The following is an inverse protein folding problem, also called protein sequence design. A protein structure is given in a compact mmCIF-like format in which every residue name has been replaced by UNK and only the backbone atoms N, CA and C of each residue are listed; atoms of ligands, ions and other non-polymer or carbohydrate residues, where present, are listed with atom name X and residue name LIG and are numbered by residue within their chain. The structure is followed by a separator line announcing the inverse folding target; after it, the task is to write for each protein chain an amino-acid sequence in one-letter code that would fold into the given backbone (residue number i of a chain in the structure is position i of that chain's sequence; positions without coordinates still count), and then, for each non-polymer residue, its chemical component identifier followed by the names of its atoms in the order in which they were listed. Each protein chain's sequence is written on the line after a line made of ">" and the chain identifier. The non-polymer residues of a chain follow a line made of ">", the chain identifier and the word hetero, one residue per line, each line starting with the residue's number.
data_IF_219073323924
#
_entry.id   IF_219073323924
#
_cell.length_a   1.000
_cell.length_b   1.000
_cell.length_c   1.000
_cell.angle_alpha   90.00
_cell.angle_beta   90.00
_cell.angle_gamma   90.00
#
_symmetry.space_group_name_H-M   'P 1'
#
loop_
_entity.id
_entity.type
_entity.pdbx_description
1 polymer ?
#
# COMPACT_ATOMS: atom_id res chain seq x y z
N UNK A 1 34.47 12.59 4.17
CA UNK A 1 34.47 11.93 2.85
C UNK A 1 33.22 11.37 2.37
N UNK A 2 31.71 11.70 2.40
CA UNK A 2 30.70 10.93 2.38
C UNK A 2 30.12 12.29 1.63
N UNK A 3 30.61 13.05 0.77
CA UNK A 3 29.74 13.71 -0.29
C UNK A 3 29.93 13.64 -1.32
N UNK A 4 30.70 12.43 -1.89
CA UNK A 4 30.98 12.00 -3.61
C UNK A 4 29.71 11.06 -4.10
N UNK A 5 28.50 10.87 -3.43
CA UNK A 5 27.85 10.18 -3.99
C UNK A 5 26.35 10.69 -4.65
N UNK A 6 26.23 11.66 -4.76
CA UNK A 6 25.28 12.54 -5.43
C UNK A 6 25.13 13.20 -6.06
N UNK A 7 26.56 13.28 -6.98
CA UNK A 7 26.85 14.42 -8.08
C UNK A 7 27.82 13.39 -8.56
N UNK A 8 26.45 12.36 -10.10
CA UNK A 8 27.10 12.16 -11.26
C UNK A 8 25.81 11.35 -11.84
N UNK A 9 24.92 11.66 -12.48
CA UNK A 9 24.51 11.44 -13.72
C UNK A 9 23.90 12.87 -14.79
N UNK A 10 24.81 13.04 -15.76
CA UNK A 10 24.77 14.50 -17.09
C UNK A 10 22.72 13.70 -17.08
N UNK A 11 21.65 14.85 -16.51
CA UNK A 11 20.54 15.09 -17.33
C UNK A 11 20.43 15.15 -18.55
N UNK A 12 20.59 13.83 -19.63
CA UNK A 12 20.41 13.90 -20.74
C UNK A 12 18.77 14.68 -20.88
N UNK A 13 18.93 15.48 -22.39
CA UNK A 13 17.61 16.69 -22.06
C UNK A 13 16.71 15.82 -23.45
N UNK A 14 16.75 14.08 -23.36
CA UNK A 14 15.56 14.19 -24.69
C UNK A 14 14.82 12.80 -23.54
N UNK A 15 13.70 13.79 -23.05
CA UNK A 15 12.85 13.16 -22.24
C UNK A 15 11.89 13.61 -23.82
N UNK A 16 10.76 12.28 -24.16
CA UNK A 16 9.92 12.70 -24.80
C UNK A 16 9.04 14.00 -24.36
N UNK A 17 8.64 15.09 -25.25
CA UNK A 17 7.93 16.61 -24.37
C UNK A 17 6.71 15.59 -24.14
N UNK A 18 6.53 15.98 -22.57
CA UNK A 18 4.80 15.94 -21.92
C UNK A 18 3.89 16.27 -22.99
N UNK A 19 2.89 15.12 -23.74
CA UNK A 19 1.98 15.67 -24.10
C UNK A 19 0.90 15.62 -23.08
N UNK A 20 0.77 17.11 -23.02
CA UNK A 20 -0.20 17.64 -22.03
C UNK A 20 -1.63 17.54 -22.12
N UNK A 21 -2.26 15.98 -22.77
CA UNK A 21 -4.12 16.48 -22.65
C UNK A 21 -3.80 16.57 -21.13
N UNK A 22 -5.12 17.41 -20.53
CA UNK A 22 -5.32 17.72 -19.46
C UNK A 22 -6.67 16.38 -18.99
N UNK A 23 -5.71 15.30 -18.82
CA UNK A 23 -5.85 14.19 -18.01
C UNK A 23 -7.27 14.71 -17.16
N UNK A 24 -8.15 14.62 -17.13
CA UNK A 24 -9.63 14.47 -16.14
C UNK A 24 -9.20 14.00 -14.49
N UNK A 25 -9.10 15.01 -13.44
CA UNK A 25 -8.45 14.45 -12.43
C UNK A 25 -9.70 13.96 -11.35
N UNK A 26 -9.82 12.19 -11.45
CA UNK A 26 -10.87 12.01 -10.80
C UNK A 26 -11.02 12.17 -9.58
N UNK A 27 -12.54 12.47 -8.93
CA UNK A 27 -12.45 12.08 -7.49
C UNK A 27 -12.21 10.58 -6.93
N UNK A 28 -12.02 10.72 -5.54
CA UNK A 28 -11.07 9.42 -4.75
C UNK A 28 -12.50 8.69 -5.07
N UNK A 29 -13.89 9.07 -4.34
CA UNK A 29 -15.39 8.33 -4.55
C UNK A 29 -15.22 7.96 -5.62
N UNK A 30 -15.83 6.99 -7.12
CA UNK A 30 -16.19 6.84 -7.67
C UNK A 30 -17.01 5.54 -7.21
N UNK A 31 -18.44 5.69 -8.06
CA UNK A 31 -19.56 4.69 -8.09
C UNK A 31 -19.45 3.82 -9.21
N UNK A 32 -18.80 4.45 -10.28
CA UNK A 32 -18.36 3.47 -11.50
C UNK A 32 -16.85 3.43 -11.82
N UNK A 33 -16.69 2.17 -12.87
CA UNK A 33 -15.19 2.55 -13.13
C UNK A 33 -15.31 2.74 -14.87
N UNK A 34 -14.50 3.81 -15.04
CA UNK A 34 -14.18 4.19 -16.19
C UNK A 34 -13.94 3.45 -17.46
N UNK A 35 -14.18 3.51 -18.60
CA UNK A 35 -13.50 2.28 -19.73
C UNK A 35 -12.23 2.27 -19.98
N UNK A 36 -11.36 3.37 -19.65
CA UNK A 36 -9.52 3.39 -19.73
C UNK A 36 -9.05 2.94 -18.68
N UNK A 37 -9.83 2.78 -17.16
CA UNK A 37 -9.40 2.06 -16.29
C UNK A 37 -9.96 0.29 -16.38
N UNK A 38 -10.72 -0.02 -17.16
CA UNK A 38 -11.23 -1.35 -17.44
C UNK A 38 -10.03 -1.60 -18.68
N UNK A 39 -10.14 -1.25 -19.42
CA UNK A 39 -8.79 -1.55 -20.64
C UNK A 39 -7.73 -1.26 -19.80
N UNK A 40 -6.74 -0.67 -18.79
CA UNK A 40 -5.67 -0.75 -17.75
C UNK A 40 -5.99 -1.71 -17.22
N UNK A 41 -6.96 -2.41 -16.49
CA UNK A 41 -7.15 -3.46 -15.70
C UNK A 41 -6.60 -4.96 -16.57
N UNK A 42 -6.89 -4.90 -17.76
CA UNK A 42 -6.87 -5.64 -18.92
C UNK A 42 -5.33 -5.73 -19.04
N UNK A 43 -5.22 -4.68 -19.37
CA UNK A 43 -3.32 -4.43 -19.96
C UNK A 43 -1.92 -4.90 -19.03
N UNK A 44 -2.42 -4.57 -17.52
CA UNK A 44 -1.50 -4.29 -16.46
C UNK A 44 -1.79 -5.47 -15.55
N UNK A 45 -3.03 -6.24 -15.55
CA UNK A 45 -3.37 -7.22 -15.16
C UNK A 45 -3.81 -8.26 -15.31
N UNK A 46 -4.26 -8.88 -16.78
CA UNK A 46 -4.74 -9.19 -17.35
C UNK A 46 -5.83 -9.91 -16.95
N UNK A 47 -6.79 -9.34 -16.50
CA UNK A 47 -7.97 -8.75 -15.91
C UNK A 47 -8.99 -9.08 -17.15
N UNK A 48 -9.29 -9.59 -18.09
CA UNK A 48 -10.42 -9.86 -18.86
C UNK A 48 -11.76 -10.34 -18.23
N UNK A 49 -12.74 -10.36 -18.79
CA UNK A 49 -14.16 -10.76 -18.26
C UNK A 49 -13.65 -12.48 -18.23
N UNK A 50 -13.60 -12.88 -19.02
CA UNK A 50 -13.57 -14.27 -18.91
C UNK A 50 -12.14 -14.96 -18.14
N UNK A 51 -11.18 -14.26 -17.69
CA UNK A 51 -10.29 -14.93 -16.59
C UNK A 51 -10.69 -14.04 -15.40
N UNK A 52 -11.64 -12.95 -15.05
CA UNK A 52 -12.07 -12.62 -13.54
C UNK A 52 -13.10 -14.18 -13.20
N UNK A 53 -13.54 -14.73 -13.88
CA UNK A 53 -14.56 -15.90 -14.26
C UNK A 53 -13.20 -17.01 -13.36
N UNK A 54 -12.85 -17.55 -14.46
CA UNK A 54 -11.91 -18.53 -14.04
C UNK A 54 -10.47 -18.47 -13.02
N UNK A 55 -10.31 -17.43 -13.53
CA UNK A 55 -9.49 -16.98 -12.44
C UNK A 55 -9.79 -16.96 -10.55
N UNK A 56 -10.77 -16.57 -10.23
CA UNK A 56 -11.27 -17.01 -8.95
C UNK A 56 -11.96 -18.45 -8.89
N UNK A 57 -12.76 -18.62 -9.79
CA UNK A 57 -12.63 -20.45 -9.56
C UNK A 57 -11.62 -21.16 -9.34
N UNK A 58 -10.74 -21.02 -9.77
CA UNK A 58 -9.24 -21.53 -10.14
C UNK A 58 -8.66 -21.18 -8.09
N UNK A 59 -8.67 -20.34 -8.26
CA UNK A 59 -8.01 -19.83 -6.83
C UNK A 59 -8.86 -20.45 -5.41
N UNK A 60 -10.28 -20.78 -5.80
CA UNK A 60 -11.39 -20.75 -4.76
C UNK A 60 -10.82 -22.64 -4.98
N UNK A 61 -10.78 -23.19 -5.58
CA UNK A 61 -10.64 -24.65 -5.97
C UNK A 61 -8.95 -24.85 -5.29
N UNK A 62 -7.64 -24.04 -5.28
CA UNK A 62 -6.47 -24.24 -4.98
C UNK A 62 -6.33 -24.23 -3.27
N UNK A 63 -7.44 -22.93 -2.78
CA UNK A 63 -7.66 -22.82 -1.58
C UNK A 63 -8.23 -23.69 -0.82
N UNK A 64 -9.10 -24.59 -1.38
CA UNK A 64 -9.53 -26.05 -0.78
C UNK A 64 -8.88 -26.85 0.09
N UNK A 65 -7.79 -26.92 -1.03
CA UNK A 65 -7.14 -27.84 -0.81
C UNK A 65 -5.89 -27.23 0.17
N UNK A 66 -5.49 -26.72 0.61
CA UNK A 66 -4.87 -25.28 1.20
C UNK A 66 -4.63 -25.59 2.63
N UNK A 67 -3.21 -25.92 3.43
CA UNK A 67 -3.28 -26.57 4.89
C UNK A 67 -3.69 -25.49 5.40
N UNK A 68 -3.04 -24.19 4.99
CA UNK A 68 -3.25 -22.31 6.07
C UNK A 68 -4.44 -22.19 5.63
N UNK A 69 -5.36 -22.87 4.89
CA UNK A 69 -6.51 -21.62 4.08
C UNK A 69 -7.73 -22.84 5.31
N UNK A 70 -7.21 -23.99 5.68
CA UNK A 70 -8.65 -25.26 6.32
C UNK A 70 -9.74 -24.39 6.74
N UNK A 71 -10.82 -24.34 6.77
CA UNK A 71 -11.71 -23.94 7.59
C UNK A 71 -11.84 -22.50 7.35
N UNK A 72 -11.35 -22.01 6.47
CA UNK A 72 -11.58 -20.35 6.02
C UNK A 72 -12.44 -20.00 4.81
N UNK A 73 -13.71 -18.97 5.33
CA UNK A 73 -14.57 -18.85 3.61
C UNK A 73 -13.62 -17.12 3.39
N UNK A 74 -13.43 -17.26 2.10
CA UNK A 74 -13.26 -15.80 2.30
C UNK A 74 -14.39 -15.13 0.72
N UNK A 75 -15.44 -14.09 0.91
CA UNK A 75 -15.89 -13.63 -0.28
C UNK A 75 -14.84 -12.77 -1.78
N UNK A 76 -15.95 -13.11 -2.44
CA UNK A 76 -15.09 -13.04 -3.85
C UNK A 76 -14.53 -11.73 -4.15
N UNK A 77 -14.99 -10.66 -3.63
CA UNK A 77 -14.55 -9.36 -3.43
C UNK A 77 -13.32 -8.91 -2.97
N UNK A 78 -13.02 -10.11 -1.72
CA UNK A 78 -11.84 -9.99 -0.85
C UNK A 78 -10.82 -10.68 -1.88
N UNK A 79 -10.95 -11.42 -2.72
CA UNK A 79 -10.44 -12.57 -3.08
C UNK A 79 -9.99 -11.93 -4.76
N UNK A 80 -10.88 -11.21 -5.06
CA UNK A 80 -10.37 -9.99 -6.69
C UNK A 80 -9.45 -9.21 -5.86
N UNK A 81 -9.23 -8.89 -4.94
CA UNK A 81 -7.88 -7.84 -4.41
C UNK A 81 -6.45 -8.60 -4.95
N UNK A 82 -6.52 -9.58 -4.57
CA UNK A 82 -5.37 -10.36 -4.32
C UNK A 82 -4.89 -11.10 -5.87
N UNK A 83 -6.10 -11.77 -6.59
CA UNK A 83 -6.19 -11.66 -7.94
C UNK A 83 -5.81 -10.14 -9.02
N UNK A 84 -5.77 -9.30 -8.77
CA UNK A 84 -5.67 -7.95 -9.07
C UNK A 84 -4.04 -7.49 -8.39
N UNK A 85 -4.04 -7.47 -7.17
CA UNK A 85 -2.50 -7.51 -7.00
C UNK A 85 -1.04 -8.40 -7.32
N UNK A 86 -1.94 -9.16 -7.86
CA UNK A 86 -1.15 -10.69 -8.56
C UNK A 86 -1.28 -11.10 -10.01
N UNK A 87 -1.58 -9.89 -10.73
CA UNK A 87 -2.30 -9.85 -12.23
C UNK A 87 -3.06 -11.33 -12.79
N UNK A 88 -3.76 -11.98 -11.74
CA UNK A 88 -4.57 -12.89 -12.00
C UNK A 88 -3.77 -14.04 -12.09
N UNK A 89 -2.60 -14.08 -11.78
CA UNK A 89 -1.55 -15.32 -11.61
C UNK A 89 -2.24 -16.07 -9.75
N UNK A 90 -2.71 -17.11 -9.69
CA UNK A 90 -4.04 -17.90 -9.04
C UNK A 90 -2.51 -18.58 -8.28
N UNK A 91 -1.41 -19.10 -8.36
CA UNK A 91 -0.46 -19.25 -7.29
C UNK A 91 -0.08 -18.16 -6.55
N UNK A 92 0.47 -16.75 -7.22
CA UNK A 92 1.15 -15.79 -6.37
C UNK A 92 -0.32 -15.46 -5.32
N UNK A 93 -0.92 -15.17 -6.11
CA UNK A 93 -2.52 -15.00 -5.34
C UNK A 93 -2.87 -15.64 -3.96
N UNK A 94 -2.45 -16.99 -4.07
CA UNK A 94 -2.78 -18.16 -3.06
C UNK A 94 -1.45 -17.99 -1.83
N UNK A 95 -0.07 -17.81 -2.42
CA UNK A 95 0.79 -17.51 -1.95
C UNK A 95 0.89 -16.15 -1.09
N UNK A 96 0.46 -15.16 -1.54
CA UNK A 96 0.04 -13.49 -1.19
C UNK A 96 -0.98 -14.15 0.17
N UNK A 97 -2.22 -14.69 -0.17
CA UNK A 97 -3.03 -14.88 1.02
C UNK A 97 -2.70 -16.02 1.88
N UNK A 98 -1.63 -16.22 1.95
CA UNK A 98 -1.60 -17.64 2.87
C UNK A 98 -0.40 -16.65 3.44
N UNK A 99 0.78 -15.60 3.19
CA UNK A 99 0.91 -14.80 3.69
C UNK A 99 0.52 -13.65 5.21
N UNK A 100 -0.81 -13.36 4.28
CA UNK A 100 -2.17 -12.58 4.80
C UNK A 100 -2.27 -13.34 6.19
N UNK A 101 -3.00 -14.74 5.94
CA UNK A 101 -3.29 -15.01 7.11
C UNK A 101 -2.44 -15.71 8.14
N UNK A 102 -1.13 -16.14 7.61
CA UNK A 102 -0.26 -16.32 8.74
C UNK A 102 0.39 -14.40 9.60
N UNK A 103 0.29 -13.46 8.77
CA UNK A 103 0.23 -12.41 9.30
C UNK A 103 -0.50 -12.14 10.53
N UNK A 104 -1.60 -12.35 9.81
CA UNK A 104 -2.69 -12.12 10.84
C UNK A 104 -3.39 -12.64 12.00
N UNK A 105 -2.81 -14.02 11.92
CA UNK A 105 -2.78 -14.90 12.67
C UNK A 105 -1.32 -14.46 13.67
N UNK A 106 -0.51 -14.09 13.78
CA UNK A 106 0.84 -14.00 14.15
C UNK A 106 0.14 -12.10 14.73
N UNK A 107 -0.48 -11.22 14.47
CA UNK A 107 -0.18 -10.23 14.62
C UNK A 107 -1.43 -10.03 15.49
N UNK A 108 -2.45 -10.92 15.76
CA UNK A 108 -3.87 -11.09 15.77
C UNK A 108 -4.44 -9.37 16.53
N UNK A 109 -4.28 -9.29 17.50
CA UNK A 109 -4.61 -8.09 18.40
C UNK A 109 -4.23 -6.99 17.27
N UNK A 110 -3.30 -7.04 16.45
CA UNK A 110 -3.64 -5.59 15.62
C UNK A 110 -4.42 -5.16 14.63
N UNK A 111 -5.52 -6.60 14.18
CA UNK A 111 -6.43 -6.37 13.75
C UNK A 111 -7.63 -7.11 14.51
N UNK A 112 -7.68 -6.27 16.30
CA UNK A 112 -9.10 -6.40 16.53
C UNK A 112 -10.01 -4.92 16.25
N UNK A 113 -11.13 -4.83 16.74
CA UNK A 113 -11.44 -3.86 16.95
C UNK A 113 -10.80 -2.46 17.26
N UNK A 114 -11.45 -1.21 16.18
CA UNK A 114 -10.70 0.08 16.50
C UNK A 114 -11.78 1.02 17.07
N UNK A 115 -11.63 1.88 17.88
CA UNK A 115 -12.31 2.58 18.50
C UNK A 115 -12.18 3.48 17.51
N UNK A 116 -13.98 4.74 17.78
CA UNK A 116 -14.28 5.88 16.88
C UNK A 116 -12.86 6.89 17.83
N UNK A 117 -12.79 6.81 18.31
CA UNK A 117 -12.10 7.88 19.08
C UNK A 117 -10.44 7.97 18.68
N UNK A 118 -9.92 6.74 18.00
CA UNK A 118 -8.60 6.23 17.86
C UNK A 118 -8.77 6.51 16.34
N UNK A 119 -9.65 5.89 15.66
CA UNK A 119 -10.04 6.34 14.31
C UNK A 119 -10.08 7.99 14.11
N UNK A 120 -10.55 8.90 14.95
CA UNK A 120 -10.51 10.86 15.02
C UNK A 120 -9.54 11.01 15.78
N UNK A 121 -8.29 9.99 16.13
CA UNK A 121 -7.08 10.35 16.21
C UNK A 121 -6.14 10.35 14.90
N UNK A 122 -6.56 9.73 14.21
CA UNK A 122 -5.42 9.29 12.70
C UNK A 122 -5.91 10.11 11.64
N UNK A 123 -7.20 10.24 11.62
CA UNK A 123 -7.91 11.00 10.43
C UNK A 123 -8.76 12.64 10.41
N UNK A 124 -8.85 12.97 9.61
CA UNK A 124 -8.29 13.35 8.35
C UNK A 124 -7.16 14.29 8.21
N UNK A 125 -6.60 15.13 9.12
CA UNK A 125 -6.11 16.24 9.14
C UNK A 125 -4.40 16.06 9.96
N UNK A 126 -4.93 14.96 10.79
CA UNK A 126 -3.53 14.61 11.76
C UNK A 126 -2.93 13.84 11.10
N UNK A 127 -2.57 12.81 10.82
CA UNK A 127 -1.38 11.61 10.85
C UNK A 127 -2.07 11.03 9.07
N UNK A 128 -3.29 10.27 9.21
CA UNK A 128 -3.53 9.18 7.80
C UNK A 128 -4.42 10.19 6.80
N UNK A 129 -3.67 10.74 5.74
CA UNK A 129 -4.88 11.52 4.77
C UNK A 129 -4.81 11.03 3.53
N UNK A 130 -5.92 10.39 3.22
CA UNK A 130 -6.47 10.19 1.72
C UNK A 130 -6.53 11.22 1.11
N UNK A 131 -6.44 11.42 -0.07
CA UNK A 131 -6.43 12.80 -0.75
C UNK A 131 -8.11 12.80 -1.80
N UNK A 132 -8.78 13.55 -1.56
CA UNK A 132 -9.82 13.94 -2.36
C UNK A 132 -10.25 13.27 -3.64
N UNK A 133 -8.94 13.49 -4.57
CA UNK A 133 -8.09 13.67 -5.65
C UNK A 133 -7.14 12.66 -6.14
N UNK A 134 -7.34 11.49 -7.50
CA UNK A 134 -6.32 11.02 -8.11
C UNK A 134 -5.37 11.68 -8.09
N UNK A 135 -4.64 10.92 -8.65
CA UNK A 135 -3.30 11.24 -9.60
C UNK A 135 -4.12 11.39 -10.91
N UNK A 136 -3.44 11.62 -12.01
CA UNK A 136 -4.22 11.53 -13.08
C UNK A 136 -3.94 11.01 -13.95
N UNK A 137 -2.81 9.60 -13.18
CA UNK A 137 -2.83 8.27 -14.08
C UNK A 137 -4.06 6.99 -13.10
N UNK A 138 -4.85 7.77 -11.99
CA UNK A 138 -6.11 7.23 -11.69
C UNK A 138 -5.35 6.68 -10.27
N UNK A 139 -4.15 6.84 -9.41
CA UNK A 139 -3.61 6.69 -8.49
C UNK A 139 -4.42 7.06 -7.24
N UNK A 140 -4.45 6.59 -6.25
CA UNK A 140 -4.76 7.66 -4.70
C UNK A 140 -3.49 7.94 -4.28
N UNK A 141 -3.85 9.19 -3.76
CA UNK A 141 -2.82 9.53 -2.98
C UNK A 141 -3.28 9.76 -1.35
N UNK A 142 -2.09 9.25 -0.43
CA UNK A 142 -2.15 8.91 1.05
C UNK A 142 -0.81 9.25 1.41
N UNK A 143 -1.10 10.54 2.00
CA UNK A 143 0.02 11.28 3.16
C UNK A 143 -0.20 11.14 4.42
N UNK A 144 0.90 10.70 4.65
CA UNK A 144 1.26 10.09 6.53
C UNK A 144 2.16 11.19 7.02
N UNK A 145 0.94 12.14 7.45
CA UNK A 145 2.03 13.10 8.18
C UNK A 145 2.77 12.71 9.84
N UNK A 146 3.96 11.91 9.66
CA UNK A 146 4.96 11.20 10.53
C UNK A 146 4.89 12.21 11.60
N UNK A 147 4.95 13.53 11.75
CA UNK A 147 5.22 14.24 12.93
C UNK A 147 4.52 14.64 14.09
N UNK A 148 2.94 14.55 12.94
CA UNK A 148 2.04 14.55 13.86
C UNK A 148 1.17 13.86 14.64
N UNK A 149 2.06 12.28 14.82
CA UNK A 149 1.73 11.55 16.12
C UNK A 149 2.30 11.96 17.01
N UNK A 150 1.62 12.03 18.16
CA UNK A 150 2.18 11.82 19.71
C UNK A 150 2.42 10.86 20.28
N UNK A 151 3.19 9.45 20.35
CA UNK A 151 3.19 8.64 20.92
C UNK A 151 2.69 8.74 22.62
N UNK A 152 2.96 9.87 23.32
CA UNK A 152 2.79 10.13 24.54
C UNK A 152 0.82 10.19 24.95
N UNK A 153 0.49 10.46 23.65
CA UNK A 153 -1.23 11.17 23.55
C UNK A 153 -2.19 9.34 23.24
N UNK A 154 -1.13 8.75 21.86
CA UNK A 154 -1.83 8.18 21.22
C UNK A 154 -1.07 6.93 21.09
N UNK A 155 -0.93 5.77 22.16
CA UNK A 155 -0.46 4.87 21.52
C UNK A 155 0.05 4.12 20.35
N UNK A 156 1.07 4.28 20.22
CA UNK A 156 1.71 2.96 19.47
C UNK A 156 0.96 1.22 18.62
N UNK A 157 0.52 1.24 19.45
CA UNK A 157 -0.38 0.06 19.56
C UNK A 157 -1.61 0.90 18.43
N UNK A 158 -2.40 1.47 19.35
CA UNK A 158 -3.81 2.26 18.66
C UNK A 158 -3.34 2.64 17.73
N UNK A 159 -2.60 3.34 17.08
CA UNK A 159 -1.64 3.52 15.86
C UNK A 159 -1.35 2.63 14.87
N UNK A 160 -1.02 1.57 14.73
CA UNK A 160 -0.67 0.09 14.18
C UNK A 160 -2.80 -0.49 13.59
N UNK A 161 -3.23 -0.44 14.67
CA UNK A 161 -4.48 -1.20 14.81
C UNK A 161 -5.49 -0.60 14.01
N UNK A 162 -5.21 1.10 13.69
CA UNK A 162 -5.96 1.98 13.08
C UNK A 162 -5.29 1.83 11.80
N UNK A 163 -4.20 1.91 11.54
CA UNK A 163 -3.68 1.93 9.97
C UNK A 163 -4.14 1.01 9.60
N UNK A 164 -3.99 -0.40 10.05
CA UNK A 164 -4.03 -1.76 9.48
C UNK A 164 -5.58 -1.84 9.08
N UNK A 165 -6.63 -1.16 10.17
CA UNK A 165 -8.02 -1.16 9.68
C UNK A 165 -8.36 -0.23 8.88
N UNK A 166 -7.65 1.06 8.39
CA UNK A 166 -7.83 1.90 7.05
C UNK A 166 -7.13 1.65 5.68
N UNK A 167 -6.09 0.54 6.04
CA UNK A 167 -5.97 -0.25 4.85
C UNK A 167 -6.30 -0.91 4.27
N UNK A 168 -6.95 -1.67 5.34
CA UNK A 168 -7.92 -2.57 4.81
C UNK A 168 -9.47 -2.41 3.96
N UNK A 169 -10.12 -1.22 4.54
CA UNK A 169 -11.04 -0.32 4.02
C UNK A 169 -10.64 -0.08 2.62
N UNK A 170 -9.52 1.05 2.75
CA UNK A 170 -8.81 1.69 1.31
C UNK A 170 -8.60 0.82 0.54
N UNK A 171 -8.42 -0.96 0.30
CA UNK A 171 -7.96 -1.67 -0.54
C UNK A 171 -9.38 -2.06 -1.26
N UNK A 172 -10.41 -1.95 -0.59
CA UNK A 172 -11.75 -2.13 -1.46
C UNK A 172 -12.28 -1.10 -2.35
N UNK A 173 -11.50 -0.44 -2.70
CA UNK A 173 -11.46 0.33 -4.04
C UNK A 173 -11.20 -0.55 -4.68
N UNK A 174 -12.16 -0.38 -6.02
CA UNK A 174 -11.82 -1.16 -7.31
C UNK A 174 -10.58 -0.10 -7.94
N UNK A 175 -10.85 0.99 -7.92
CA UNK A 175 -10.06 1.93 -8.40
C UNK A 175 -8.51 1.84 -8.01
N UNK A 176 -8.29 1.81 -6.68
CA UNK A 176 -7.53 1.82 -6.46
C UNK A 176 -6.59 -0.08 -6.45
N UNK A 177 -7.39 -0.51 -6.38
CA UNK A 177 -6.64 -2.03 -6.65
C UNK A 177 -6.11 -2.03 -8.04
N UNK A 178 -6.85 -1.55 -9.07
CA UNK A 178 -6.23 -1.35 -10.41
C UNK A 178 -5.30 -0.20 -10.68
N UNK A 179 -5.57 0.76 -9.83
CA UNK A 179 -4.94 2.32 -10.60
C UNK A 179 -3.36 1.62 -9.24
N UNK A 180 -3.59 1.21 -8.28
CA UNK A 180 -2.50 1.72 -6.81
C UNK A 180 -2.63 2.88 -5.93
N UNK A 181 -1.93 3.07 -5.52
CA UNK A 181 -1.84 4.10 -4.46
C UNK A 181 -0.20 4.84 -4.50
N UNK A 182 -0.04 6.06 -4.97
CA UNK A 182 0.83 6.89 -4.24
C UNK A 182 0.97 7.17 -2.44
N UNK A 183 2.38 6.98 -1.53
CA UNK A 183 2.46 7.19 0.01
C UNK A 183 3.56 8.54 -0.52
N UNK A 184 2.96 8.89 0.12
CA UNK A 184 3.81 10.76 1.05
C UNK A 184 3.51 10.57 2.28
N UNK A 185 5.53 10.58 2.61
CA UNK A 185 5.60 10.81 3.81
C UNK A 185 5.74 11.90 4.40
N UNK A 186 4.95 12.89 5.02
CA UNK A 186 5.54 14.15 5.11
C UNK A 186 6.38 14.04 6.30
N UNK A 187 7.33 14.14 6.79
CA UNK A 187 8.51 14.13 8.09
C UNK A 187 8.54 15.56 8.70
N UNK A 188 7.55 16.67 8.49
CA UNK A 188 7.61 17.73 9.07
C UNK A 188 7.57 17.73 10.39
N UNK A 189 8.12 18.34 11.72
CA UNK A 189 8.19 18.13 12.96
C UNK A 189 8.14 16.29 13.47
N UNK A 190 8.59 15.52 12.57
CA UNK A 190 9.19 14.20 13.20
C UNK A 190 10.55 14.21 14.21
N UNK A 191 10.25 13.79 15.01
CA UNK A 191 11.79 13.81 16.33
C UNK A 191 11.74 12.19 16.60
N UNK A 192 12.47 12.60 17.80
CA UNK A 192 13.49 11.77 18.56
C UNK A 192 12.30 10.29 18.99
N UNK A 193 10.61 10.98 19.53
CA UNK A 193 10.06 10.01 20.05
C UNK A 193 9.39 9.01 19.19
N UNK A 194 9.25 9.42 17.56
CA UNK A 194 8.88 8.36 16.65
C UNK A 194 9.70 7.62 16.47
N UNK A 195 11.37 8.02 16.13
CA UNK A 195 12.60 7.59 16.20
C UNK A 195 12.53 5.96 16.92
N UNK A 196 11.94 6.33 17.81
CA UNK A 196 11.94 4.92 18.91
C UNK A 196 11.32 3.87 18.65
N UNK A 197 10.10 4.05 18.06
CA UNK A 197 9.38 2.65 17.36
C UNK A 197 10.03 2.42 15.62
N UNK A 198 10.88 3.06 15.19
CA UNK A 198 11.41 2.63 14.15
C UNK A 198 12.70 1.48 14.19
N UNK A 199 12.07 0.26 14.93
CA UNK A 199 12.90 -0.79 15.56
C UNK A 199 12.99 -1.87 14.20
N UNK A 200 14.34 -2.06 14.27
CA UNK A 200 14.46 -3.59 13.21
C UNK A 200 13.04 -4.98 12.92
N UNK A 201 12.58 -5.19 14.18
CA UNK A 201 11.24 -5.79 13.98
C UNK A 201 9.97 -5.13 13.82
N UNK A 202 9.88 -3.97 14.24
CA UNK A 202 8.55 -3.00 13.38
C UNK A 202 8.48 -2.44 12.03
N UNK A 203 10.35 -2.34 11.44
CA UNK A 203 10.25 -2.04 10.13
C UNK A 203 10.35 -3.35 9.02
N UNK A 204 10.34 -4.02 9.78
CA UNK A 204 10.55 -5.36 8.45
C UNK A 204 9.23 -5.58 8.73
N UNK A 205 8.45 -5.72 9.93
CA UNK A 205 6.73 -5.94 10.01
C UNK A 205 6.22 -5.49 8.81
N UNK A 206 6.17 -3.75 8.87
CA UNK A 206 5.18 -3.09 8.28
C UNK A 206 5.73 -3.16 6.53
N UNK A 207 7.05 -3.27 6.44
CA UNK A 207 7.52 -3.91 5.21
C UNK A 207 6.75 -4.98 4.34
N UNK A 208 6.88 -5.98 5.35
CA UNK A 208 6.64 -7.32 4.79
C UNK A 208 5.02 -7.49 4.86
N UNK A 209 4.16 -6.59 5.57
CA UNK A 209 2.57 -6.60 5.41
C UNK A 209 2.50 -5.83 4.14
N UNK A 210 3.12 -4.67 3.86
CA UNK A 210 2.79 -4.03 2.73
C UNK A 210 2.82 -4.64 1.72
N UNK A 211 4.13 -5.08 1.34
CA UNK A 211 4.58 -5.86 0.08
C UNK A 211 3.93 -7.21 0.10
N UNK A 212 3.86 -8.05 1.48
CA UNK A 212 3.84 -9.79 1.03
C UNK A 212 2.18 -10.29 1.44
N UNK A 213 1.67 -9.17 2.42
CA UNK A 213 -0.04 -9.16 3.26
C UNK A 213 -0.57 -9.06 2.58
N UNK A 214 -0.83 -7.70 2.40
CA UNK A 214 -2.00 -6.98 2.00
C UNK A 214 -2.34 -7.01 0.57
N UNK A 215 -3.43 -6.59 -0.25
CA UNK A 215 -3.68 -6.53 -1.54
C UNK A 215 -3.17 -5.45 -2.17
N UNK A 216 -2.29 -4.48 -1.50
CA UNK A 216 -2.09 -3.25 -1.63
C UNK A 216 -0.73 -3.35 -3.35
N UNK A 217 -1.35 -2.09 -4.04
CA UNK A 217 -0.14 -1.62 -5.16
C UNK A 217 0.47 -0.38 -5.06
N UNK A 218 1.83 -0.56 -4.78
CA UNK A 218 2.37 0.63 -4.08
C UNK A 218 3.10 1.21 -5.58
N UNK A 219 2.75 2.27 -6.11
CA UNK A 219 3.23 3.26 -7.27
C UNK A 219 4.46 3.96 -7.56
N UNK A 220 4.24 4.77 -6.09
CA UNK A 220 5.91 5.33 -5.51
C UNK A 220 5.39 5.79 -4.33
N UNK A 221 6.83 5.76 -3.70
CA UNK A 221 6.49 6.26 -2.40
C UNK A 221 8.22 7.55 -2.06
N UNK A 222 7.08 8.67 -1.74
CA UNK A 222 7.41 10.02 -2.08
C UNK A 222 7.83 10.49 -0.16
N UNK A 223 9.07 11.21 -0.11
CA UNK A 223 9.35 11.52 1.33
C UNK A 223 9.66 12.91 1.08
N UNK A 224 8.56 13.74 1.80
CA UNK A 224 9.41 15.30 2.27
C UNK A 224 9.36 16.13 3.07
N UNK A 225 10.29 16.89 3.65
CA UNK A 225 10.78 17.09 4.92
C UNK A 225 11.93 16.34 5.56
N UNK A 226 13.43 16.71 5.42
CA UNK A 226 14.41 15.81 5.70
C UNK A 226 14.19 15.38 7.40
N UNK A 227 14.14 13.69 7.48
CA UNK A 227 14.14 13.06 8.61
C UNK A 227 14.79 12.29 9.07
N UNK A 228 15.40 12.04 10.35
CA UNK A 228 16.28 11.11 10.97
C UNK A 228 15.43 9.50 10.92
N UNK A 229 14.00 9.83 11.40
CA UNK A 229 13.40 8.98 11.36
C UNK A 229 13.19 7.91 9.78
N UNK A 230 13.04 8.61 9.03
CA UNK A 230 12.94 7.95 7.55
C UNK A 230 14.01 7.49 6.88
N UNK A 231 15.20 8.60 7.27
CA UNK A 231 16.84 7.80 7.05
C UNK A 231 17.42 6.82 8.11
N UNK A 232 16.67 6.60 8.96
CA UNK A 232 16.77 5.08 9.74
C UNK A 232 15.78 4.04 8.99
N UNK A 233 15.05 4.20 9.13
CA UNK A 233 13.90 3.42 8.31
C UNK A 233 14.50 2.61 6.70
N UNK A 234 14.91 3.60 5.61
CA UNK A 234 15.50 3.12 4.72
C UNK A 234 16.71 2.34 5.27
N UNK A 235 17.50 2.88 6.11
CA UNK A 235 18.96 2.21 6.73
C UNK A 235 18.35 0.61 6.55
N UNK A 236 17.59 0.67 7.33
CA UNK A 236 16.98 -0.78 8.02
C UNK A 236 16.36 -1.33 6.87
N UNK A 237 16.05 -0.55 5.81
CA UNK A 237 15.40 -1.95 4.77
C UNK A 237 16.22 -1.95 3.35
N UNK A 238 17.53 -1.54 3.90
CA UNK A 238 18.56 -1.36 2.50
C UNK A 238 18.70 -2.75 1.70
N UNK A 239 18.55 -3.92 2.40
CA UNK A 239 19.32 -5.22 1.81
C UNK A 239 18.31 -5.71 1.51
N UNK A 240 16.88 -5.55 1.88
CA UNK A 240 14.94 -6.09 1.74
C UNK A 240 14.99 -5.68 0.34
N UNK A 241 15.14 -3.87 -0.03
CA UNK A 241 14.24 -3.65 -0.82
C UNK A 241 14.70 -3.92 -2.54
N UNK A 242 13.84 -4.65 -3.18
CA UNK A 242 13.95 -4.91 -4.52
C UNK A 242 14.54 -3.89 -5.64
N UNK A 243 15.29 -4.34 -6.64
CA UNK A 243 15.66 -3.04 -7.33
C UNK A 243 14.51 -2.54 -8.25
N UNK A 244 13.18 -2.92 -8.39
CA UNK A 244 11.79 -2.44 -8.35
C UNK A 244 11.66 -1.43 -7.25
N UNK A 245 11.50 -2.28 -6.14
CA UNK A 245 10.99 -0.78 -5.28
C UNK A 245 12.16 0.08 -5.24
N UNK A 246 12.99 0.31 -5.24
CA UNK A 246 14.10 1.02 -5.35
C UNK A 246 13.88 2.25 -6.16
N UNK A 247 13.63 2.06 -7.30
CA UNK A 247 13.30 2.85 -8.48
C UNK A 247 11.95 3.65 -8.82
N UNK A 248 11.07 3.35 -7.37
CA UNK A 248 9.95 3.95 -7.11
C UNK A 248 9.83 4.70 -5.96
#
# INVERSE_FOLDING_TARGET
>A
DTQHFWNKTPISSNFPKPMMSTKDIYPLHMTYLPDFIKEKSEEELNETPERKVTGLQELKEILQNDKVMKGIQFHDDFLTQFLRKNKYDTFRSLKNLQNYVLFRRKYSSKFEGVADEDLSAILPDKFYVLLPNRCPEGCAVLIVKVGNWNPTEFSFENLEKSIFFLNMQILRDPMIQICGMKIIYDCKGSSFQQLRYVTPYNTYMYYHSMLNCLAGRYKGLHIINDSIVMKTMFTLLKSLMTKKLRSR
#
